data_IF_091422924657
#
_entry.id   IF_091422924657
#
_cell.length_a   1.000
_cell.length_b   1.000
_cell.length_c   1.000
_cell.angle_alpha   90.00
_cell.angle_beta   90.00
_cell.angle_gamma   90.00
#
_symmetry.space_group_name_H-M   'P 1'
#
loop_
_entity.id
_entity.type
_entity.pdbx_description
1 polymer ?
#
# COMPACT_ATOMS: atom_id res chain seq x y z
N UNK A 1 -35.68 -40.31 20.47
CA UNK A 1 -34.29 -40.03 20.14
C UNK A 1 -33.89 -39.26 18.92
N UNK A 2 -34.65 -38.23 19.60
CA UNK A 2 -33.85 -36.87 18.19
C UNK A 2 -32.63 -37.00 17.85
N UNK A 3 -31.68 -37.02 16.78
CA UNK A 3 -30.91 -36.81 16.62
C UNK A 3 -30.62 -35.04 16.05
N UNK A 4 -29.92 -34.48 16.41
CA UNK A 4 -29.46 -32.75 16.45
C UNK A 4 -29.06 -32.81 15.10
N UNK A 5 -29.76 -32.23 14.11
CA UNK A 5 -28.81 -31.43 12.99
C UNK A 5 -27.56 -30.66 13.61
N UNK A 6 -26.53 -31.09 13.35
CA UNK A 6 -24.93 -29.69 13.03
C UNK A 6 -25.00 -29.59 11.94
N UNK A 7 -25.63 -28.32 11.45
CA UNK A 7 -25.34 -27.45 10.56
C UNK A 7 -24.43 -26.87 10.82
N UNK A 8 -22.73 -27.34 9.63
CA UNK A 8 -21.44 -26.67 9.55
C UNK A 8 -22.32 -25.26 8.72
N UNK A 9 -22.73 -23.93 9.10
CA UNK A 9 -23.19 -22.74 8.48
C UNK A 9 -21.38 -22.36 7.98
N UNK A 10 -20.70 -22.81 7.05
CA UNK A 10 -19.90 -22.23 6.40
C UNK A 10 -20.96 -20.94 5.75
N UNK A 11 -20.74 -19.63 6.37
CA UNK A 11 -21.60 -18.88 5.56
C UNK A 11 -20.86 -18.41 3.98
N UNK A 12 -21.71 -19.07 3.26
CA UNK A 12 -21.02 -18.92 1.80
C UNK A 12 -21.84 -17.31 1.29
N UNK A 13 -20.55 -16.73 1.05
CA UNK A 13 -20.92 -15.36 0.90
C UNK A 13 -21.75 -15.56 -0.58
N UNK A 14 -23.14 -14.54 -0.40
CA UNK A 14 -24.10 -14.21 -1.18
C UNK A 14 -23.19 -14.14 -2.96
N UNK A 15 -23.45 -13.91 -3.71
CA UNK A 15 -23.50 -13.79 -5.77
C UNK A 15 -23.51 -12.00 -5.41
N UNK A 16 -24.29 -11.25 -4.47
CA UNK A 16 -24.04 -9.86 -4.23
C UNK A 16 -22.98 -9.30 -3.09
N UNK A 17 -22.51 -9.87 -2.37
CA UNK A 17 -21.44 -9.55 -1.73
C UNK A 17 -20.49 -10.07 -2.40
N UNK A 18 -20.19 -10.66 -2.83
CA UNK A 18 -18.77 -11.20 -4.24
C UNK A 18 -18.80 -9.97 -5.17
N UNK A 19 -20.07 -9.60 -5.13
CA UNK A 19 -19.88 -8.37 -6.45
C UNK A 19 -19.35 -6.97 -5.90
N UNK A 20 -20.20 -6.91 -4.69
CA UNK A 20 -19.46 -6.00 -4.04
C UNK A 20 -18.21 -5.53 -3.39
N UNK A 21 -17.83 -6.84 -3.12
CA UNK A 21 -16.53 -7.18 -2.93
C UNK A 21 -15.59 -6.32 -3.66
N UNK A 22 -16.08 -7.03 -5.15
CA UNK A 22 -14.98 -7.20 -6.49
C UNK A 22 -14.99 -5.76 -7.11
N UNK A 23 -16.08 -5.11 -6.72
CA UNK A 23 -16.32 -3.59 -6.36
C UNK A 23 -15.46 -3.07 -6.39
N UNK A 24 -15.51 -3.33 -4.66
CA UNK A 24 -14.44 -2.21 -3.65
C UNK A 24 -12.98 -2.53 -4.17
N UNK A 25 -12.85 -3.76 -4.42
CA UNK A 25 -11.66 -3.78 -4.73
C UNK A 25 -11.05 -3.70 -5.74
N UNK A 26 -11.71 -3.14 -6.93
CA UNK A 26 -11.47 -2.82 -8.13
C UNK A 26 -11.32 -1.73 -7.57
N UNK A 27 -12.15 -0.36 -6.94
CA UNK A 27 -11.70 0.79 -6.82
C UNK A 27 -10.44 1.44 -5.64
N UNK A 28 -10.43 0.34 -4.83
CA UNK A 28 -9.14 0.21 -3.72
C UNK A 28 -7.84 -0.05 -4.53
N UNK A 29 -8.09 -0.95 -5.51
CA UNK A 29 -6.42 -0.94 -6.54
C UNK A 29 -6.61 0.10 -7.26
N UNK A 30 -7.26 0.82 -7.73
CA UNK A 30 -7.01 1.78 -8.53
C UNK A 30 -6.64 3.27 -7.89
N UNK A 31 -7.12 3.36 -7.14
CA UNK A 31 -6.95 4.56 -6.09
C UNK A 31 -5.53 4.30 -5.23
N UNK A 32 -4.98 3.23 -5.19
CA UNK A 32 -3.68 2.73 -4.60
C UNK A 32 -2.68 2.70 -5.64
N UNK A 33 -3.29 1.97 -7.31
CA UNK A 33 -1.93 2.61 -8.28
C UNK A 33 -1.61 3.84 -8.62
N UNK A 34 -2.99 4.47 -9.03
CA UNK A 34 -3.28 6.45 -8.92
C UNK A 34 -2.44 6.36 -8.03
N UNK A 35 -2.27 6.90 -6.91
CA UNK A 35 -1.73 7.62 -5.53
C UNK A 35 -0.31 7.45 -5.78
N UNK A 36 0.27 6.48 -5.97
CA UNK A 36 1.69 5.87 -6.49
C UNK A 36 1.97 6.73 -7.70
N UNK A 37 1.38 6.75 -8.94
CA UNK A 37 1.49 7.48 -10.47
C UNK A 37 1.61 8.56 -9.97
N UNK A 38 0.61 9.68 -9.08
CA UNK A 38 0.50 10.75 -9.31
C UNK A 38 1.43 11.52 -8.19
N UNK A 39 1.84 10.40 -7.15
CA UNK A 39 2.85 10.51 -6.00
C UNK A 39 4.22 11.18 -6.61
N UNK A 40 4.20 11.28 -7.31
CA UNK A 40 5.60 11.88 -8.11
C UNK A 40 5.25 13.58 -8.17
N UNK A 41 4.30 14.10 -7.84
CA UNK A 41 3.97 15.64 -7.48
C UNK A 41 3.89 15.67 -6.21
N UNK A 42 4.92 16.71 -5.90
CA UNK A 42 4.92 17.47 -4.30
C UNK A 42 4.08 19.05 -4.37
N UNK A 43 3.19 18.76 -3.55
CA UNK A 43 2.99 20.30 -3.58
C UNK A 43 2.97 20.99 -1.81
N UNK A 44 2.84 21.89 -1.53
CA UNK A 44 2.81 22.00 -0.11
C UNK A 44 1.50 22.80 -0.08
N UNK A 45 1.44 22.45 1.71
CA UNK A 45 -0.30 22.52 2.43
C UNK A 45 0.47 22.96 3.70
N UNK A 46 -0.08 23.94 4.21
CA UNK A 46 0.02 24.91 5.53
C UNK A 46 1.45 24.85 5.65
N UNK A 47 2.38 25.20 4.34
CA UNK A 47 3.49 25.07 4.69
C UNK A 47 4.75 23.79 4.83
N UNK A 48 4.06 22.59 4.87
CA UNK A 48 4.82 21.44 4.99
C UNK A 48 4.81 20.51 3.11
N UNK A 49 5.68 20.06 2.72
CA UNK A 49 5.57 19.50 1.18
C UNK A 49 5.18 18.39 1.29
N UNK A 50 4.42 17.82 0.97
CA UNK A 50 3.43 16.86 0.51
C UNK A 50 3.17 16.23 -0.82
N UNK A 51 3.38 14.66 -0.71
CA UNK A 51 2.46 14.15 -1.98
C UNK A 51 1.74 14.33 -2.66
N UNK A 52 0.73 14.53 -3.87
CA UNK A 52 -0.77 14.66 -4.35
C UNK A 52 -0.79 13.23 -3.93
N UNK A 53 0.11 11.97 -3.89
CA UNK A 53 -0.87 11.12 -3.98
C UNK A 53 -1.43 10.54 -2.29
N UNK A 54 -1.63 11.49 -1.33
CA UNK A 54 -1.98 11.59 -0.08
C UNK A 54 -3.45 11.62 0.05
N UNK A 55 -4.02 12.14 -1.05
CA UNK A 55 -5.50 12.42 -1.49
C UNK A 55 -6.41 11.04 -1.68
N UNK A 56 -5.64 9.83 -2.19
CA UNK A 56 -6.13 8.52 -2.64
C UNK A 56 -6.29 7.53 -1.41
N UNK A 57 -5.51 7.88 -0.20
CA UNK A 57 -5.31 6.85 0.76
C UNK A 57 -6.47 6.97 1.74
N UNK A 58 -7.33 8.27 1.90
CA UNK A 58 -8.23 8.42 2.57
C UNK A 58 -9.09 7.25 2.36
N UNK A 59 -9.75 6.92 0.69
CA UNK A 59 -10.16 6.39 -0.06
C UNK A 59 -9.96 4.86 0.13
N UNK A 60 -8.21 4.74 0.23
CA UNK A 60 -7.90 3.33 0.28
C UNK A 60 -8.42 3.05 1.69
N UNK A 61 -8.09 3.38 2.80
CA UNK A 61 -8.27 3.76 4.32
C UNK A 61 -9.82 3.09 4.74
N UNK A 62 -10.94 4.17 4.13
CA UNK A 62 -12.43 3.77 4.05
C UNK A 62 -12.53 2.48 3.85
N UNK A 63 -12.55 2.72 2.41
CA UNK A 63 -12.38 0.54 2.21
C UNK A 63 -11.92 -0.48 2.66
N UNK A 64 -10.68 -0.04 3.09
CA UNK A 64 -10.38 -1.48 4.16
C UNK A 64 -11.36 -1.61 5.33
N UNK A 65 -11.32 -0.75 6.25
CA UNK A 65 -12.34 -0.26 7.47
C UNK A 65 -13.74 -1.32 7.37
N UNK A 66 -14.50 -0.53 6.11
CA UNK A 66 -15.62 -0.90 5.59
C UNK A 66 -15.53 -2.77 5.70
N UNK A 67 -14.37 -3.31 4.83
CA UNK A 67 -14.26 -4.59 4.43
C UNK A 67 -14.10 -5.19 5.41
N UNK A 68 -13.19 -4.73 6.72
CA UNK A 68 -12.88 -5.08 7.72
C UNK A 68 -13.67 -5.34 8.81
N UNK A 69 -14.21 -4.37 9.26
CA UNK A 69 -16.03 -4.69 9.46
C UNK A 69 -17.00 -5.37 9.20
N UNK A 70 -16.74 -5.40 7.80
CA UNK A 70 -18.24 -6.17 7.42
C UNK A 70 -17.94 -7.64 7.24
N UNK A 71 -16.80 -8.37 7.09
CA UNK A 71 -16.11 -9.42 6.20
C UNK A 71 -14.75 -9.67 6.95
N UNK A 72 -14.58 -9.42 7.89
CA UNK A 72 -13.57 -9.41 8.67
C UNK A 72 -12.45 -9.04 8.24
N UNK A 73 -10.94 -9.14 9.05
CA UNK A 73 -9.68 -9.10 8.56
C UNK A 73 -9.35 -10.07 7.72
N UNK A 74 -9.32 -10.90 7.58
CA UNK A 74 -8.55 -11.81 6.38
C UNK A 74 -9.26 -11.06 4.76
N UNK A 75 -10.76 -10.66 4.62
CA UNK A 75 -11.56 -9.72 3.82
C UNK A 75 -10.03 -8.96 3.04
N UNK A 76 -10.06 -8.15 4.13
CA UNK A 76 -8.84 -6.69 3.95
C UNK A 76 -7.97 -6.70 3.89
N UNK A 77 -7.49 -8.21 4.65
CA UNK A 77 -6.04 -8.50 3.41
C UNK A 77 -6.01 -8.59 2.84
N UNK A 78 -6.75 -9.52 2.26
CA UNK A 78 -7.17 -9.47 0.98
C UNK A 78 -6.76 -8.74 -0.28
N UNK A 79 -7.39 -7.13 0.32
CA UNK A 79 -7.66 -6.27 -0.30
C UNK A 79 -6.36 -5.69 -0.56
N UNK A 80 -5.50 -5.79 0.67
CA UNK A 80 -3.93 -5.47 0.92
C UNK A 80 -2.93 -5.98 -0.26
N UNK A 81 -2.97 -7.08 0.18
CA UNK A 81 -2.62 -7.86 -1.35
C UNK A 81 -3.08 -7.83 -2.65
N UNK A 82 -4.08 -7.78 -3.17
CA UNK A 82 -4.65 -7.79 -3.93
C UNK A 82 -4.23 -6.24 -4.31
N UNK A 83 -4.35 -5.31 -3.79
CA UNK A 83 -3.64 -4.24 -4.63
C UNK A 83 -1.96 -4.03 -4.64
N UNK A 84 -1.52 -5.08 -3.59
CA UNK A 84 -0.06 -4.71 -4.02
C UNK A 84 0.47 -5.38 -5.08
N UNK A 85 0.06 -6.85 -5.25
CA UNK A 85 -0.26 -7.65 -6.50
C UNK A 85 -0.18 -6.62 -8.03
N UNK A 86 -1.43 -5.51 -8.30
CA UNK A 86 -1.69 -4.73 -8.80
C UNK A 86 -0.48 -3.70 -9.11
N UNK A 87 -0.11 -2.89 -7.81
CA UNK A 87 0.60 -2.59 -7.55
C UNK A 87 2.57 -2.99 -8.62
N UNK A 88 2.70 -4.14 -8.04
CA UNK A 88 3.57 -4.84 -8.77
C UNK A 88 3.36 -4.67 -10.59
N UNK A 89 2.35 -5.61 -10.89
CA UNK A 89 2.22 -5.56 -12.13
C UNK A 89 2.10 -4.24 -12.92
N UNK A 90 1.98 -3.22 -12.14
CA UNK A 90 2.03 -1.71 -12.76
C UNK A 90 3.51 -1.42 -12.94
N UNK A 91 4.05 -1.44 -12.15
CA UNK A 91 5.61 -1.71 -11.57
C UNK A 91 6.65 -2.17 -13.20
N UNK A 92 6.17 -3.52 -13.19
CA UNK A 92 6.74 -4.69 -14.33
C UNK A 92 6.32 -3.79 -15.86
N UNK A 93 5.18 -3.70 -15.88
CA UNK A 93 5.10 -2.59 -17.23
C UNK A 93 5.11 -1.55 -17.20
N UNK A 94 5.44 -0.78 -16.30
CA UNK A 94 6.10 0.59 -16.65
C UNK A 94 7.60 0.38 -16.72
N UNK A 95 8.55 -0.36 -16.19
CA UNK A 95 9.17 -0.68 -16.61
C UNK A 95 10.16 -1.43 -18.06
N UNK A 96 8.59 -1.99 -18.53
CA UNK A 96 9.02 -2.44 -19.97
C UNK A 96 8.87 -1.25 -20.88
N UNK A 97 7.94 -0.67 -20.78
CA UNK A 97 7.71 0.44 -21.19
C UNK A 97 9.08 1.48 -21.31
N UNK A 98 9.58 1.99 -20.22
CA UNK A 98 11.19 2.33 -20.34
C UNK A 98 11.69 1.86 -20.88
N UNK A 99 12.04 0.61 -20.48
CA UNK A 99 13.35 -0.06 -21.71
C UNK A 99 12.95 -0.35 -23.42
N UNK A 100 11.96 0.52 -23.75
CA UNK A 100 11.43 0.15 -25.00
C UNK A 100 12.11 1.30 -25.66
N UNK A 101 12.56 1.23 -27.24
CA UNK A 101 13.19 3.18 -27.30
C UNK A 101 11.68 3.13 -28.40
N UNK A 102 11.87 4.31 -28.19
CA UNK A 102 10.85 5.54 -28.96
C UNK A 102 10.82 5.58 -30.45
N UNK A 103 9.71 4.90 -31.14
CA UNK A 103 9.18 4.94 -32.41
C UNK A 103 9.40 6.65 -32.85
N UNK A 104 10.48 6.97 -34.21
CA UNK A 104 9.74 8.53 -34.56
C UNK A 104 8.98 9.25 -34.81
N UNK A 105 8.13 8.20 -34.42
CA UNK A 105 6.43 8.93 -34.14
C UNK A 105 6.02 9.82 -33.18
N UNK A 106 7.43 8.90 -32.22
CA UNK A 106 6.55 9.47 -30.86
C UNK A 106 7.68 10.57 -30.31
N UNK A 107 7.19 11.65 -29.98
CA UNK A 107 8.11 13.23 -29.55
C UNK A 107 8.58 13.38 -28.36
N UNK A 108 7.44 12.64 -27.49
CA UNK A 108 7.93 12.81 -26.32
C UNK A 108 8.63 11.97 -24.89
N UNK A 109 9.41 11.29 -25.77
CA UNK A 109 10.35 10.23 -24.88
C UNK A 109 11.00 10.78 -23.87
N UNK A 110 11.68 11.99 -23.87
CA UNK A 110 11.67 12.87 -22.66
C UNK A 110 11.31 12.89 -21.57
N UNK A 111 10.02 13.70 -21.78
CA UNK A 111 8.65 13.72 -20.63
C UNK A 111 8.68 12.30 -20.13
N UNK A 112 8.45 11.71 -20.88
CA UNK A 112 7.76 10.11 -20.95
C UNK A 112 8.58 9.64 -20.22
N UNK A 113 10.01 9.65 -20.07
CA UNK A 113 10.83 8.69 -19.22
C UNK A 113 10.91 9.51 -17.57
N UNK A 114 11.03 11.15 -17.98
CA UNK A 114 11.25 11.91 -16.36
C UNK A 114 10.22 11.33 -15.93
N UNK A 115 8.90 10.84 -16.34
CA UNK A 115 7.72 11.34 -15.43
C UNK A 115 7.64 9.60 -14.72
N UNK A 116 7.85 8.43 -15.84
CA UNK A 116 7.49 7.44 -15.67
C UNK A 116 8.72 6.47 -14.47
N UNK A 117 9.84 7.04 -14.78
CA UNK A 117 11.05 6.44 -13.54
C UNK A 117 10.40 7.28 -12.07
N UNK A 118 10.24 8.52 -12.41
CA UNK A 118 10.10 8.80 -11.11
C UNK A 118 8.84 8.13 -10.46
N UNK A 119 7.63 7.64 -11.12
CA UNK A 119 6.79 6.87 -10.52
C UNK A 119 7.13 5.81 -10.55
N UNK A 120 8.05 4.70 -11.42
CA UNK A 120 9.02 3.81 -11.06
C UNK A 120 9.63 3.54 -9.62
N UNK A 121 10.22 4.29 -9.67
CA UNK A 121 10.76 5.06 -8.61
C UNK A 121 9.89 4.87 -7.22
N UNK A 122 8.88 5.47 -6.92
CA UNK A 122 7.98 6.00 -5.93
C UNK A 122 7.73 4.47 -5.47
N UNK A 123 6.95 3.92 -6.95
CA UNK A 123 6.16 2.48 -6.93
C UNK A 123 7.72 1.52 -5.58
N UNK A 124 8.34 1.43 -6.51
CA UNK A 124 9.41 0.62 -6.04
C UNK A 124 10.03 1.08 -4.08
N UNK A 125 9.88 2.26 -4.06
CA UNK A 125 9.79 2.47 -2.51
C UNK A 125 8.73 2.02 -1.80
N UNK A 126 7.67 2.62 -2.21
CA UNK A 126 6.43 1.87 -1.56
C UNK A 126 6.43 0.55 -0.97
N UNK A 127 6.62 -0.48 -2.36
CA UNK A 127 6.40 -1.74 -2.08
C UNK A 127 7.60 -2.17 -0.97
N UNK A 128 8.79 -1.60 -1.64
CA UNK A 128 10.03 -1.32 -0.13
C UNK A 128 9.79 -1.53 0.86
N UNK A 129 9.30 -0.49 1.26
CA UNK A 129 9.37 0.30 2.80
C UNK A 129 7.99 -0.88 3.09
N UNK A 130 6.88 -0.97 2.83
CA UNK A 130 6.10 -2.04 3.29
C UNK A 130 6.26 -3.15 3.53
N UNK A 131 7.22 -4.12 2.56
CA UNK A 131 7.54 -4.84 3.25
C UNK A 131 8.81 -5.12 4.48
N UNK A 132 9.19 -4.29 4.09
CA UNK A 132 10.55 -4.17 5.55
C UNK A 132 9.64 -3.70 6.72
N UNK A 133 8.51 -2.90 7.21
CA UNK A 133 7.74 -2.13 7.98
C UNK A 133 6.79 -3.31 8.63
N UNK A 134 6.32 -4.01 6.90
CA UNK A 134 5.31 -5.36 7.85
C UNK A 134 6.28 -6.50 8.60
N UNK A 135 7.19 -6.76 7.82
CA UNK A 135 8.42 -7.67 8.55
C UNK A 135 8.68 -7.35 9.99
N UNK A 136 8.68 -6.11 10.04
CA UNK A 136 9.16 -5.34 11.47
C UNK A 136 8.13 -5.47 12.29
N UNK A 137 6.97 -4.67 11.91
CA UNK A 137 5.68 -5.13 12.77
C UNK A 137 5.91 -6.71 13.94
N UNK A 138 5.66 -7.50 12.06
CA UNK A 138 5.81 -9.57 13.23
C UNK A 138 6.56 -9.33 14.05
N UNK A 139 7.75 -8.95 13.54
CA UNK A 139 8.97 -9.54 14.53
C UNK A 139 8.50 -8.43 16.12
N UNK A 140 8.45 -7.37 15.71
CA UNK A 140 8.18 -6.49 17.30
C UNK A 140 7.18 -7.08 17.72
N UNK A 141 6.18 -7.68 17.53
CA UNK A 141 4.85 -7.79 18.15
C UNK A 141 5.23 -8.96 18.52
N UNK A 142 6.33 -10.32 18.23
CA UNK A 142 6.36 -11.24 18.69
C UNK A 142 7.56 -11.14 19.88
N UNK A 143 8.51 -10.67 19.62
CA UNK A 143 9.57 -9.96 20.75
C UNK A 143 8.97 -9.43 21.69
N UNK A 144 8.05 -8.42 21.76
CA UNK A 144 6.91 -8.17 22.91
C UNK A 144 6.45 -9.15 23.50
N UNK A 145 5.56 -9.68 22.78
CA UNK A 145 4.69 -10.87 23.24
C UNK A 145 5.66 -12.15 23.92
N UNK A 146 6.65 -12.62 23.48
CA UNK A 146 7.89 -13.23 24.42
C UNK A 146 8.11 -12.91 25.43
N UNK A 147 8.58 -11.66 25.86
CA UNK A 147 9.29 -10.63 26.68
C UNK A 147 7.64 -10.50 27.59
N UNK A 148 6.53 -10.29 27.45
CA UNK A 148 5.67 -9.86 28.16
C UNK A 148 4.93 -11.49 28.68
N UNK A 149 5.03 -12.38 28.09
CA UNK A 149 4.93 -14.06 28.24
C UNK A 149 3.22 -13.69 28.07
N UNK A 150 3.18 -13.53 26.83
CA UNK A 150 1.72 -13.35 26.41
C UNK A 150 0.92 -12.11 26.77
N UNK A 151 1.09 -11.53 28.06
CA UNK A 151 0.55 -10.19 28.55
C UNK A 151 0.89 -8.86 27.88
N UNK A 152 -0.61 -7.93 27.96
CA UNK A 152 -0.82 -6.90 27.34
C UNK A 152 -0.98 -7.30 25.55
N UNK A 153 -2.17 -7.13 25.25
CA UNK A 153 -1.97 -7.30 23.85
C UNK A 153 -2.11 -5.81 23.35
N UNK A 154 -2.55 -4.97 23.68
CA UNK A 154 -2.25 -3.31 23.59
C UNK A 154 -1.73 -3.20 23.35
N UNK A 155 -0.79 -3.04 24.17
CA UNK A 155 0.66 -2.83 24.34
C UNK A 155 1.73 -3.15 22.95
N UNK A 156 1.69 -4.50 22.62
CA UNK A 156 2.03 -5.06 21.58
C UNK A 156 2.11 -4.49 20.19
N UNK A 157 0.48 -4.56 19.99
CA UNK A 157 -0.11 -3.90 18.77
C UNK A 157 0.41 -2.37 18.55
N UNK A 158 0.29 -1.84 20.00
CA UNK A 158 0.61 -0.07 19.26
C UNK A 158 1.80 -0.22 18.96
N UNK A 159 2.80 -0.84 19.49
CA UNK A 159 4.50 -0.42 19.42
C UNK A 159 5.00 -1.04 18.28
N UNK A 160 4.47 -1.85 18.43
CA UNK A 160 4.53 -2.87 17.05
C UNK A 160 3.95 -1.91 15.68
N UNK A 161 3.49 -1.38 15.52
CA UNK A 161 2.05 -0.22 14.50
C UNK A 161 3.04 0.95 14.12
N UNK A 162 3.53 1.65 15.98
CA UNK A 162 4.12 3.21 15.83
C UNK A 162 5.50 2.89 15.24
N UNK A 163 6.55 1.59 15.72
CA UNK A 163 7.57 1.46 14.82
C UNK A 163 7.70 1.39 13.93
N UNK A 164 7.32 0.14 13.01
CA UNK A 164 6.79 0.31 11.74
C UNK A 164 6.33 1.01 10.60
N UNK A 165 5.22 1.78 11.42
CA UNK A 165 5.21 2.81 10.29
C UNK A 165 5.99 4.03 10.23
N UNK A 166 6.78 4.15 11.45
CA UNK A 166 8.27 5.48 11.01
C UNK A 166 9.18 4.75 10.33
N UNK A 167 9.02 3.72 10.55
CA UNK A 167 10.05 3.02 9.55
C UNK A 167 9.69 2.96 8.28
N UNK A 168 8.40 2.32 8.24
CA UNK A 168 7.75 2.80 6.99
C UNK A 168 8.02 4.08 5.95
N UNK A 169 7.44 4.95 6.96
CA UNK A 169 7.45 6.72 6.56
C UNK A 169 9.04 6.96 6.26
N UNK A 170 10.23 6.54 7.02
CA UNK A 170 11.04 7.11 6.68
C UNK A 170 12.00 6.33 5.43
N UNK A 171 11.64 5.06 5.00
CA UNK A 171 12.26 4.20 4.47
C UNK A 171 11.68 4.74 2.59
N UNK A 172 10.60 5.59 2.97
CA UNK A 172 9.49 5.70 1.77
C UNK A 172 10.18 6.62 1.62
N UNK A 173 10.33 7.89 2.33
CA UNK A 173 10.96 8.66 1.99
C UNK A 173 12.51 9.00 1.25
N UNK A 174 12.98 7.81 1.90
CA UNK A 174 14.92 7.89 1.32
C UNK A 174 14.51 7.74 0.19
N UNK A 175 13.93 6.63 0.21
CA UNK A 175 14.08 5.56 -1.19
C UNK A 175 13.01 6.36 -2.40
N UNK A 176 12.23 7.45 -2.34
CA UNK A 176 11.35 7.42 -3.15
C UNK A 176 12.12 9.04 -3.64
N UNK A 177 12.81 9.91 -2.54
CA UNK A 177 13.01 11.02 -3.03
C UNK A 177 14.29 11.83 -2.98
N UNK A 178 15.40 10.53 -2.43
CA UNK A 178 16.73 11.00 -1.74
C UNK A 178 17.13 11.49 -2.97
N UNK A 179 17.91 12.45 -3.39
CA UNK A 179 18.63 12.55 -4.90
C UNK A 179 17.49 12.49 -5.84
N UNK A 180 16.18 12.47 -5.87
CA UNK A 180 14.93 12.06 -6.82
C UNK A 180 15.27 13.41 -7.59
N UNK A 181 15.53 15.14 -7.07
CA UNK A 181 15.57 16.01 -7.79
C UNK A 181 16.84 16.89 -6.79
N UNK A 182 17.51 17.74 -7.42
CA UNK A 182 18.79 18.63 -6.94
C UNK A 182 18.07 19.22 -5.76
N UNK A 183 16.79 19.50 -5.27
CA UNK A 183 16.80 19.98 -4.18
C UNK A 183 15.75 19.00 -2.94
N UNK A 184 15.97 17.48 -3.54
CA UNK A 184 15.21 16.42 -2.64
C UNK A 184 17.08 16.16 -1.36
N UNK A 185 17.20 17.01 -0.73
CA UNK A 185 18.03 16.80 0.43
C UNK A 185 17.77 16.20 1.35
N UNK A 186 19.16 15.93 2.34
CA UNK A 186 18.50 15.04 3.56
C UNK A 186 17.45 15.88 4.15
N UNK A 187 17.69 17.30 4.42
CA UNK A 187 16.54 17.61 5.10
C UNK A 187 15.53 17.71 4.75
N UNK A 188 15.04 17.32 3.47
CA UNK A 188 13.72 16.82 2.93
C UNK A 188 13.31 15.60 3.63
N UNK A 189 13.68 14.38 3.40
CA UNK A 189 13.97 13.03 3.76
C UNK A 189 13.75 12.76 5.47
#
# INVERSE_FOLDING_TARGET
MATTSTTSDHLSLSFKDHRRLAVLLSIFSAALVAANLIGSKVTVILGVSVSVGIFAYPLTFLITDIVSEVHGRKWAQNFVWGGLIAQLLVLVLILIALAMPASERFAIEAEYQEVFKQSARIIAASLTAFLVSQSLDVWVFHKIKERAKGRFLWLRNNLSTILSQLVDTMLFMYLAFWHAFPKMTTGFV
#
